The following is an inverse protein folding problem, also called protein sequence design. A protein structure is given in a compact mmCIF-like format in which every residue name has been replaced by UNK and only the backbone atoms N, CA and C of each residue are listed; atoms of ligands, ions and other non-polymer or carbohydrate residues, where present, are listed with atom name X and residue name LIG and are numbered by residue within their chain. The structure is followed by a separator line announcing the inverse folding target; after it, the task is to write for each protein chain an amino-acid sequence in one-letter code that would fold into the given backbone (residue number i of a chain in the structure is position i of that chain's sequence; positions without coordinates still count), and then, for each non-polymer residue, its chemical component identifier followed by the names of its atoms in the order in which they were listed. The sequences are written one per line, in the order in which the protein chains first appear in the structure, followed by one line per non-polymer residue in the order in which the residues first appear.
data_IF_069152334649
#
_entry.id   IF_069152334649
#
_cell.length_a   1.000
_cell.length_b   1.000
_cell.length_c   1.000
_cell.angle_alpha   90.00
_cell.angle_beta   90.00
_cell.angle_gamma   90.00
#
_symmetry.space_group_name_H-M   'P 1'
#
loop_
_entity.id
_entity.type
_entity.pdbx_description
1 polymer ?
#
# COMPACT_ATOMS: atom_id res chain seq x y z
N UNK A 1 29.71 -17.68 12.86
CA UNK A 1 28.81 -16.57 12.30
C UNK A 1 27.60 -16.94 12.35
N UNK A 2 27.11 -15.64 13.28
CA UNK A 2 25.70 -15.75 13.77
C UNK A 2 25.11 -14.37 12.90
N UNK A 3 24.49 -15.53 11.67
CA UNK A 3 23.20 -14.58 10.40
C UNK A 3 21.62 -14.49 11.36
N UNK A 4 22.38 -13.08 11.94
CA UNK A 4 20.32 -12.30 11.84
C UNK A 4 20.14 -11.72 12.85
N UNK A 5 20.89 -10.45 13.31
CA UNK A 5 20.46 -9.34 13.90
C UNK A 5 20.05 -8.54 12.90
N UNK A 6 18.88 -9.31 12.32
CA UNK A 6 18.21 -8.38 11.53
C UNK A 6 17.09 -7.70 12.20
N UNK A 7 17.15 -6.30 12.31
CA UNK A 7 16.07 -5.35 13.01
C UNK A 7 14.88 -5.80 11.85
N UNK A 8 13.80 -6.82 11.97
CA UNK A 8 13.15 -6.62 11.10
C UNK A 8 11.83 -5.55 11.30
N UNK A 9 12.26 -4.44 10.68
CA UNK A 9 12.19 -3.28 9.90
C UNK A 9 11.04 -2.84 9.44
N UNK A 10 9.69 -3.14 10.18
CA UNK A 10 8.26 -3.29 9.43
C UNK A 10 8.45 -1.86 8.31
N UNK A 11 8.33 -2.65 7.34
CA UNK A 11 8.46 -1.61 5.88
C UNK A 11 6.91 -0.59 6.26
N UNK A 12 6.73 0.48 6.70
CA UNK A 12 5.79 1.07 6.58
C UNK A 12 5.75 1.80 4.87
N UNK A 13 4.08 1.61 3.97
CA UNK A 13 4.21 2.17 3.07
C UNK A 13 3.04 3.22 3.12
N UNK A 14 3.04 4.42 2.09
CA UNK A 14 2.17 5.02 1.85
C UNK A 14 1.21 4.72 0.93
N UNK A 15 1.54 3.49 0.24
CA UNK A 15 1.08 2.99 -1.22
C UNK A 15 0.87 1.58 -0.77
N UNK A 16 -0.03 0.76 -1.35
CA UNK A 16 -0.10 -0.70 -1.48
C UNK A 16 1.15 -1.13 -1.99
N UNK A 17 1.92 -2.20 -1.23
CA UNK A 17 2.46 -2.91 -2.29
C UNK A 17 1.96 -3.46 -3.48
N UNK A 18 2.40 -3.85 -4.91
CA UNK A 18 1.86 -4.62 -5.71
C UNK A 18 1.19 -5.25 -5.51
N UNK A 19 1.62 -6.35 -5.11
CA UNK A 19 1.31 -7.83 -5.17
C UNK A 19 -0.53 -7.51 -4.29
N UNK A 20 -0.77 -6.55 -3.22
CA UNK A 20 -1.66 -6.12 -2.49
C UNK A 20 -2.65 -5.29 -3.51
N UNK A 21 -1.76 -4.14 -4.68
CA UNK A 21 -2.98 -3.57 -5.58
C UNK A 21 -3.57 -4.76 -6.70
N UNK A 22 -2.89 -5.31 -6.74
CA UNK A 22 -3.47 -6.39 -7.48
C UNK A 22 -4.15 -7.44 -7.33
N UNK A 23 -4.38 -7.86 -6.11
CA UNK A 23 -5.45 -8.79 -5.31
C UNK A 23 -6.66 -8.15 -5.06
N UNK A 24 -6.06 -6.43 -5.04
CA UNK A 24 -7.15 -5.87 -4.09
C UNK A 24 -8.58 -5.97 -4.62
N UNK A 25 -8.77 -5.98 -6.48
CA UNK A 25 -9.89 -6.25 -6.89
C UNK A 25 -10.01 -5.09 -7.97
N UNK A 26 -9.23 -4.24 -7.73
CA UNK A 26 -9.39 -2.89 -8.35
C UNK A 26 -8.15 -2.72 -9.63
N UNK A 27 -7.35 -3.89 -9.31
CA UNK A 27 -6.67 -4.21 -10.83
C UNK A 27 -6.75 -4.69 -11.92
N UNK A 28 -7.77 -4.14 -12.95
CA UNK A 28 -8.21 -4.93 -14.07
C UNK A 28 -6.88 -5.38 -15.27
N UNK A 29 -5.51 -5.33 -14.70
CA UNK A 29 -4.35 -5.25 -15.72
C UNK A 29 -3.90 -4.33 -16.46
N UNK A 30 -4.66 -2.98 -16.36
CA UNK A 30 -4.41 -1.74 -16.91
C UNK A 30 -4.72 -0.70 -15.83
N UNK A 31 -4.19 0.47 -16.10
CA UNK A 31 -4.69 1.47 -15.14
C UNK A 31 -6.05 2.15 -15.69
N UNK A 32 -7.01 1.71 -14.95
CA UNK A 32 -8.18 2.45 -15.31
C UNK A 32 -9.45 3.40 -14.83
N UNK A 33 -9.72 4.17 -14.95
CA UNK A 33 -10.61 5.56 -14.42
C UNK A 33 -10.66 4.64 -13.09
N UNK A 34 -11.46 3.57 -12.08
CA UNK A 34 -11.54 3.32 -11.33
C UNK A 34 -9.83 3.00 -10.62
N UNK A 35 -8.85 2.91 -11.39
CA UNK A 35 -7.62 3.04 -10.26
C UNK A 35 -7.41 4.52 -10.15
N UNK A 36 -7.15 5.80 -11.12
CA UNK A 36 -7.36 6.89 -11.10
C UNK A 36 -7.83 7.10 -9.72
N UNK A 37 -9.83 6.80 -9.79
CA UNK A 37 -10.34 7.28 -8.59
C UNK A 37 -10.13 6.54 -7.49
N UNK A 38 -9.52 5.66 -7.30
CA UNK A 38 -9.16 5.22 -5.76
C UNK A 38 -7.97 5.67 -5.60
N UNK A 39 -7.04 6.02 -6.41
CA UNK A 39 -5.73 6.54 -5.82
C UNK A 39 -6.11 8.40 -5.39
N UNK A 40 -6.49 8.70 -6.67
CA UNK A 40 -6.88 10.80 -5.86
C UNK A 40 -7.90 10.31 -4.48
N UNK A 41 -8.86 9.26 -4.29
CA UNK A 41 -9.48 9.12 -2.76
C UNK A 41 -8.85 8.42 -1.81
N UNK A 42 -7.64 8.41 -2.09
CA UNK A 42 -6.34 7.46 -1.13
C UNK A 42 -5.47 8.68 -0.84
N UNK A 43 -5.56 9.32 -1.77
CA UNK A 43 -3.95 10.89 -2.12
C UNK A 43 -4.59 11.82 -0.92
N UNK A 44 -6.31 12.00 -1.40
CA UNK A 44 -7.16 12.79 0.12
C UNK A 44 -6.59 12.32 1.25
N UNK A 45 -7.24 10.85 1.34
CA UNK A 45 -7.25 10.60 3.02
C UNK A 45 -5.80 10.49 3.24
N UNK A 46 -4.83 11.04 2.61
CA UNK A 46 -3.44 10.74 3.35
C UNK A 46 -3.13 12.22 3.51
N UNK A 47 -3.38 13.41 2.66
CA UNK A 47 -3.37 14.64 2.01
C UNK A 47 -4.50 14.91 3.83
N UNK A 48 -5.46 15.05 3.95
CA UNK A 48 -6.11 14.75 5.17
C UNK A 48 -5.94 14.64 6.48
N UNK A 49 -4.45 13.87 6.32
CA UNK A 49 -3.94 12.93 7.39
C UNK A 49 -4.83 12.42 8.59
N UNK A 50 -5.45 11.48 7.89
CA UNK A 50 -6.67 10.67 8.13
C UNK A 50 -6.23 9.09 7.85
N UNK A 51 -4.98 9.31 7.14
CA UNK A 51 -4.59 7.61 6.74
C UNK A 51 -3.17 7.56 7.03
N UNK A 52 -3.01 6.37 8.19
CA UNK A 52 -1.49 6.33 8.25
C UNK A 52 -0.68 5.59 7.27
N UNK A 53 0.62 5.70 7.11
CA UNK A 53 1.28 4.71 6.61
C UNK A 53 1.13 2.94 7.23
N UNK A 54 0.64 1.89 6.41
CA UNK A 54 0.56 0.53 6.71
C UNK A 54 1.79 0.01 6.42
N UNK A 55 1.76 -0.89 7.24
CA UNK A 55 2.65 -2.29 7.06
C UNK A 55 2.13 -2.97 6.12
N UNK A 56 3.32 -4.00 5.43
CA UNK A 56 2.40 -4.71 4.48
C UNK A 56 1.12 -5.77 4.70
N UNK A 57 1.29 -6.32 6.03
CA UNK A 57 0.42 -6.90 6.96
C UNK A 57 -1.03 -6.12 7.28
N UNK A 58 -0.92 -4.93 6.75
CA UNK A 58 -2.24 -4.08 7.29
C UNK A 58 -2.77 -3.47 5.96
N UNK A 59 -2.14 -3.93 4.65
CA UNK A 59 -2.58 -3.76 3.58
C UNK A 59 -3.18 -5.79 3.33
N UNK A 60 -4.56 -5.56 3.72
CA UNK A 60 -4.77 -6.75 3.86
C UNK A 60 -6.12 -6.56 2.37
#
# INVERSE_FOLDING_TARGET
IITGLGSQTSKVSWWPPRDVFENSGYWLGYWSDRCEEWFQRHLLSIKSNKFQPKTKSQWK
#
